data_IF_785588332443
#
_entry.id   IF_785588332443
#
_cell.length_a   1.000
_cell.length_b   1.000
_cell.length_c   1.000
_cell.angle_alpha   90.00
_cell.angle_beta   90.00
_cell.angle_gamma   90.00
#
_symmetry.space_group_name_H-M   'P 1'
#
loop_
_entity.id
_entity.type
_entity.pdbx_description
1 polymer ?
#
# COMPACT_ATOMS: atom_id res chain seq x y z
N UNK A 1 17.05 -33.32 1.37
CA UNK A 1 16.27 -32.33 0.21
C UNK A 1 15.35 -32.54 0.93
N UNK A 2 14.38 -31.84 1.32
CA UNK A 2 12.84 -32.22 1.79
C UNK A 2 12.60 -30.59 1.02
N UNK A 3 11.48 -30.56 -0.24
CA UNK A 3 10.98 -29.46 -0.87
C UNK A 3 9.50 -30.07 -0.36
N UNK A 4 9.00 -28.94 0.41
CA UNK A 4 7.46 -28.71 0.68
C UNK A 4 6.77 -28.16 -0.11
N UNK A 5 6.47 -29.48 -0.57
CA UNK A 5 5.17 -28.72 -1.76
C UNK A 5 4.11 -28.62 -0.86
N UNK A 6 3.49 -27.48 -1.11
CA UNK A 6 2.17 -27.15 -0.57
C UNK A 6 1.32 -28.19 -0.90
N UNK A 7 0.67 -28.76 -0.45
CA UNK A 7 -0.81 -29.24 -1.05
C UNK A 7 -1.90 -28.35 -0.80
N UNK A 8 -2.57 -27.81 -1.87
CA UNK A 8 -3.32 -27.05 -1.85
C UNK A 8 -4.27 -27.78 -2.56
N UNK A 9 -5.50 -28.11 -2.20
CA UNK A 9 -6.35 -29.22 -2.59
C UNK A 9 -7.62 -28.45 -3.63
N UNK A 10 -7.91 -28.40 -4.45
CA UNK A 10 -9.00 -27.86 -5.38
C UNK A 10 -10.19 -27.67 -5.10
N UNK A 11 -10.58 -27.75 -3.44
CA UNK A 11 -11.85 -27.38 -2.95
C UNK A 11 -11.54 -26.43 -1.82
N UNK A 12 -10.02 -26.18 -1.29
CA UNK A 12 -9.69 -25.14 -0.25
C UNK A 12 -10.45 -23.75 -0.34
N UNK A 13 -11.00 -23.42 0.82
CA UNK A 13 -11.80 -22.23 0.69
C UNK A 13 -11.05 -21.49 2.01
N UNK A 14 -10.98 -20.25 2.22
CA UNK A 14 -10.64 -19.41 3.12
C UNK A 14 -11.00 -19.92 4.53
N UNK A 15 -9.97 -19.61 5.13
CA UNK A 15 -10.21 -19.98 6.16
C UNK A 15 -11.01 -18.57 6.83
N UNK A 16 -11.19 -17.71 7.14
CA UNK A 16 -11.38 -16.79 7.49
C UNK A 16 -12.24 -15.36 5.81
N UNK A 17 -13.48 -14.40 6.43
CA UNK A 17 -13.67 -13.73 5.17
C UNK A 17 -12.57 -12.94 5.42
N UNK A 18 -12.42 -12.18 3.73
CA UNK A 18 -11.85 -10.78 3.71
C UNK A 18 -12.79 -9.45 4.70
N UNK A 19 -11.56 -8.59 4.23
CA UNK A 19 -11.88 -7.37 5.16
C UNK A 19 -11.36 -6.44 4.67
N UNK A 20 -11.97 -5.57 4.37
CA UNK A 20 -10.98 -3.93 3.37
C UNK A 20 -10.16 -3.47 5.04
N UNK A 21 -8.96 -3.61 4.05
CA UNK A 21 -7.57 -2.64 5.18
C UNK A 21 -7.61 -1.32 4.83
N UNK A 22 -8.03 -0.59 3.33
CA UNK A 22 -7.43 0.87 2.70
C UNK A 22 -8.74 0.48 1.92
N UNK A 23 -8.81 1.92 1.80
CA UNK A 23 -9.98 2.23 0.49
C UNK A 23 -11.39 1.92 0.81
N UNK A 24 -12.19 1.68 -0.31
CA UNK A 24 -13.32 0.73 -0.03
C UNK A 24 -14.47 1.23 -0.24
N UNK A 25 -14.67 3.01 0.02
CA UNK A 25 -15.75 3.91 -0.33
C UNK A 25 -15.71 4.65 -1.62
N UNK A 26 -15.55 3.96 -2.73
CA UNK A 26 -15.77 4.63 -3.84
C UNK A 26 -14.26 5.09 -4.13
N UNK A 27 -14.22 5.43 -5.36
CA UNK A 27 -13.22 6.26 -6.22
C UNK A 27 -13.31 7.33 -5.68
N UNK A 28 -12.08 8.42 -5.59
CA UNK A 28 -12.36 9.44 -4.98
C UNK A 28 -10.64 10.19 -4.27
N UNK A 29 -10.84 11.18 -3.94
CA UNK A 29 -9.70 11.60 -3.09
C UNK A 29 -9.27 11.59 -1.48
N UNK A 30 -10.96 11.24 -0.50
CA UNK A 30 -11.00 11.48 0.48
C UNK A 30 -9.66 10.33 1.11
N UNK A 31 -9.45 10.76 2.06
CA UNK A 31 -8.45 9.86 3.24
C UNK A 31 -9.11 8.02 3.49
N UNK A 32 -9.90 7.61 2.65
CA UNK A 32 -10.90 6.47 2.70
C UNK A 32 -11.39 6.15 1.07
N UNK A 33 -10.70 6.73 -0.03
CA UNK A 33 -11.01 6.56 -0.74
C UNK A 33 -9.36 6.35 -1.97
N UNK A 34 -9.30 5.65 -2.92
CA UNK A 34 -8.48 5.47 -3.58
C UNK A 34 -9.08 5.78 -5.24
N UNK A 35 -8.32 5.88 -6.04
CA UNK A 35 -8.40 6.40 -7.83
C UNK A 35 -7.48 6.23 -8.24
N UNK A 36 -7.45 4.96 -9.18
CA UNK A 36 -6.63 4.13 -9.84
C UNK A 36 -5.21 3.93 -9.17
N UNK A 37 -5.15 3.08 -7.90
CA UNK A 37 -3.94 3.12 -7.66
C UNK A 37 -3.33 1.14 -8.38
N UNK A 38 -2.52 1.86 -8.59
CA UNK A 38 -0.98 0.68 -9.07
C UNK A 38 -0.58 -0.23 -8.58
N UNK A 39 -0.04 0.27 -7.50
CA UNK A 39 0.82 -0.61 -6.26
C UNK A 39 0.58 -0.45 -4.72
N UNK A 40 0.96 -1.35 -4.41
CA UNK A 40 0.89 -1.63 -2.85
C UNK A 40 2.22 -2.51 -2.27
N UNK A 41 2.60 -2.07 -0.69
CA UNK A 41 3.67 -2.87 -0.04
C UNK A 41 3.02 -2.85 1.51
N UNK A 42 3.28 -3.85 2.05
CA UNK A 42 2.46 -4.90 3.43
C UNK A 42 3.86 -4.59 4.37
N UNK A 43 4.02 -3.86 5.73
CA UNK A 43 5.06 -4.44 6.38
C UNK A 43 5.18 -5.46 7.59
N UNK A 44 6.21 -5.69 8.11
CA UNK A 44 5.96 -6.93 9.17
C UNK A 44 4.82 -6.40 10.51
N UNK A 45 4.43 -4.62 10.55
CA UNK A 45 3.18 -4.51 11.16
C UNK A 45 2.07 -4.53 10.55
N UNK A 46 1.79 -4.36 9.16
CA UNK A 46 0.86 -4.96 8.49
C UNK A 46 0.36 -3.56 8.12
N UNK A 47 1.36 -2.53 8.32
CA UNK A 47 1.04 -0.96 7.83
C UNK A 47 0.54 -1.56 6.01
N UNK A 48 -0.49 -1.05 5.37
CA UNK A 48 -0.34 -0.75 4.23
C UNK A 48 0.27 0.25 3.38
N UNK A 49 1.31 0.20 2.49
CA UNK A 49 0.80 1.31 1.61
C UNK A 49 0.61 1.48 0.46
N UNK A 50 -0.01 2.46 -0.20
CA UNK A 50 -0.49 2.36 -1.73
C UNK A 50 0.11 3.58 -2.82
N UNK A 51 0.29 3.23 -3.53
CA UNK A 51 0.60 4.10 -4.89
C UNK A 51 -0.79 4.82 -5.32
N UNK A 52 -1.44 6.01 -5.06
CA UNK A 52 -2.72 5.98 -5.14
C UNK A 52 -2.55 6.95 -6.29
N UNK A 53 -2.44 6.60 -7.71
CA UNK A 53 -1.23 7.08 -8.95
C UNK A 53 -2.14 8.48 -9.28
N UNK A 54 -3.52 8.22 -9.74
CA UNK A 54 -4.16 9.20 -10.01
C UNK A 54 -5.21 10.13 -9.26
N UNK A 55 -4.79 10.00 -8.00
CA UNK A 55 -4.58 11.50 -7.04
C UNK A 55 -3.15 12.03 -6.45
N UNK A 56 -2.44 11.02 -7.40
CA UNK A 56 -0.87 12.01 -7.19
C UNK A 56 -0.21 11.75 -5.71
N UNK A 57 -0.40 10.75 -5.30
CA UNK A 57 -0.51 10.98 -4.00
C UNK A 57 -0.09 9.19 -3.39
N UNK A 58 0.98 9.14 -2.37
CA UNK A 58 0.86 8.03 -1.45
C UNK A 58 0.24 7.98 -0.15
N UNK A 59 -0.61 6.35 -0.52
CA UNK A 59 -1.48 6.79 1.15
C UNK A 59 -1.28 5.55 2.28
N UNK A 60 -0.88 5.98 2.84
CA UNK A 60 -0.64 4.58 4.19
C UNK A 60 -1.76 4.31 5.11
N UNK A 61 -2.14 2.83 5.18
CA UNK A 61 -3.27 2.66 6.64
C UNK A 61 -2.41 1.33 7.49
N UNK A 62 -3.01 1.90 8.76
CA UNK A 62 -2.36 1.19 9.97
C UNK A 62 -3.02 -0.05 9.83
N UNK A 63 -3.07 -1.16 10.19
CA UNK A 63 -2.90 -2.22 10.60
C UNK A 63 -4.96 -2.37 11.82
N UNK A 64 -5.95 -2.39 11.16
CA UNK A 64 -7.20 -2.12 11.73
C UNK A 64 -7.72 -0.93 12.01
N UNK A 65 -7.10 0.05 11.57
CA UNK A 65 -7.54 1.17 11.24
C UNK A 65 -7.70 1.80 9.93
N UNK A 66 -8.68 0.81 8.92
CA UNK A 66 -9.05 1.01 7.54
C UNK A 66 -9.77 2.09 7.34
N UNK A 67 -10.32 3.32 8.09
CA UNK A 67 -11.22 4.27 7.76
C UNK A 67 -10.11 6.11 7.78
N UNK A 68 -8.77 5.48 8.38
CA UNK A 68 -7.87 6.72 8.56
C UNK A 68 -6.32 6.26 8.11
N UNK A 69 -6.74 6.50 6.16
CA UNK A 69 -5.65 6.34 5.54
C UNK A 69 -4.90 8.07 5.63
N UNK A 70 -3.86 8.07 5.72
CA UNK A 70 -3.03 9.14 5.73
C UNK A 70 -1.78 9.37 4.48
N UNK A 71 -1.63 10.64 4.06
CA UNK A 71 -0.72 10.80 2.67
C UNK A 71 0.34 10.83 3.42
N UNK A 72 1.53 10.39 2.82
CA UNK A 72 2.46 10.42 3.31
C UNK A 72 3.25 10.75 2.33
N UNK A 73 3.69 10.96 1.37
CA UNK A 73 3.92 11.92 0.11
C UNK A 73 2.83 12.30 -0.86
N UNK A 74 3.59 13.20 -1.56
CA UNK A 74 2.24 13.99 -2.52
C UNK A 74 1.27 14.27 -2.37
N UNK A 75 -0.40 14.36 -3.06
CA UNK A 75 -1.27 14.69 -2.22
C UNK A 75 -1.74 16.19 -2.46
N UNK A 76 -0.66 17.25 -3.19
CA UNK A 76 -0.57 18.61 -4.10
C UNK A 76 -0.82 18.31 -5.60
N UNK A 77 -1.68 17.89 -5.70
CA UNK A 77 -1.54 17.79 -7.89
C UNK A 77 -0.49 17.33 -8.08
N UNK A 78 -0.53 16.89 -9.74
CA UNK A 78 0.58 16.68 -10.16
C UNK A 78 1.73 17.25 -10.33
N UNK A 79 3.04 17.30 -10.16
CA UNK A 79 3.94 17.89 -10.46
C UNK A 79 5.74 17.45 -10.19
N UNK A 80 6.34 18.43 -10.10
CA UNK A 80 8.16 18.01 -9.54
C UNK A 80 7.87 18.99 -8.10
N UNK A 81 6.86 19.62 -7.73
CA UNK A 81 7.15 20.71 -6.68
C UNK A 81 7.60 19.58 -5.35
N UNK A 82 7.90 19.90 -4.06
CA UNK A 82 8.70 19.36 -3.09
C UNK A 82 7.59 18.65 -2.46
N UNK A 83 6.18 18.59 -2.31
CA UNK A 83 5.19 18.26 -1.64
C UNK A 83 4.03 17.36 -3.37
N UNK A 84 4.48 17.49 -4.16
CA UNK A 84 3.68 16.81 -5.43
C UNK A 84 4.67 15.89 -5.79
N UNK A 85 3.80 14.97 -6.63
CA UNK A 85 4.21 13.63 -7.12
C UNK A 85 3.20 13.31 -8.88
N UNK A 86 4.00 12.81 -9.24
CA UNK A 86 3.11 12.86 -10.87
C UNK A 86 3.14 11.13 -11.50
N UNK A 87 2.10 10.81 -11.15
CA UNK A 87 1.33 9.40 -11.45
C UNK A 87 2.39 8.39 -10.83
N UNK A 88 2.73 8.57 -9.32
CA UNK A 88 3.49 7.07 -8.55
C UNK A 88 2.74 5.76 -9.15
N UNK A 89 3.22 5.04 -9.80
CA UNK A 89 3.15 3.65 -9.97
C UNK A 89 3.55 2.43 -8.65
N UNK A 90 4.86 2.83 -8.54
CA UNK A 90 4.77 1.93 -6.86
C UNK A 90 5.63 2.10 -5.84
N UNK A 91 5.74 1.55 -4.78
CA UNK A 91 6.24 1.75 -3.66
C UNK A 91 6.69 0.25 -3.20
N UNK A 92 8.11 0.30 -2.73
CA UNK A 92 8.72 -0.65 -2.04
C UNK A 92 9.50 0.03 -0.66
N UNK A 93 9.69 -0.78 0.03
CA UNK A 93 10.55 -0.69 1.15
C UNK A 93 11.98 -0.65 1.16
N UNK A 94 12.92 0.58 1.04
CA UNK A 94 14.10 0.40 0.88
C UNK A 94 15.10 -0.34 2.31
N UNK A 95 15.67 -1.21 1.88
CA UNK A 95 16.63 -1.54 3.17
C UNK A 95 17.62 -0.41 3.47
N UNK A 96 17.28 -0.39 5.14
CA UNK A 96 18.45 0.38 5.60
C UNK A 96 19.81 0.05 5.21
N UNK A 97 20.49 1.03 4.64
CA UNK A 97 21.74 1.05 4.13
C UNK A 97 22.67 0.75 5.84
N UNK A 98 23.58 -0.24 6.11
CA UNK A 98 24.09 -0.58 7.20
C UNK A 98 24.67 0.45 7.64
N UNK A 99 24.74 1.76 8.44
CA UNK A 99 25.76 2.74 8.84
C UNK A 99 26.96 2.28 8.35
N UNK A 100 27.89 3.00 6.88
CA UNK A 100 28.95 2.51 6.59
C UNK A 100 29.66 3.01 7.86
N UNK A 101 30.80 2.02 7.81
CA UNK A 101 32.29 2.20 8.57
C UNK A 101 32.78 3.58 7.89
N UNK A 102 33.37 4.51 8.06
CA UNK A 102 34.43 5.47 8.11
C UNK A 102 35.62 5.58 9.78
#
# INVERSE_FOLDING_TARGET
>A
MFSLLVNIPANAIWKQNGVTIAGGNGDGDATNQLHYSESLFVDDDQTVVIADCWNHRIMQWKNGDPTNGQVVAGGKGKGDGLHQLNQPTDVFKGEKAAPGGS
#
